data_IF_589179561351
#
_entry.id   IF_589179561351
#
_cell.length_a   1.000
_cell.length_b   1.000
_cell.length_c   1.000
_cell.angle_alpha   90.00
_cell.angle_beta   90.00
_cell.angle_gamma   90.00
#
_symmetry.space_group_name_H-M   'P 1'
#
loop_
_entity.id
_entity.type
_entity.pdbx_description
1 polymer ?
#
# COMPACT_ATOMS: atom_id res chain seq x y z
N UNK A 1 6.77 19.82 43.10
CA UNK A 1 7.55 19.42 42.42
C UNK A 1 6.72 19.66 40.52
N UNK A 2 6.41 20.90 40.82
CA UNK A 2 6.81 22.28 40.58
C UNK A 2 7.99 22.14 39.75
N UNK A 3 7.15 22.13 38.15
CA UNK A 3 8.67 22.65 37.37
C UNK A 3 7.83 22.16 35.82
N UNK A 4 7.76 23.21 34.88
CA UNK A 4 6.93 22.92 33.72
C UNK A 4 5.82 24.16 33.57
N UNK A 5 5.58 25.11 34.12
CA UNK A 5 5.47 26.47 33.39
C UNK A 5 5.65 27.00 32.58
N UNK A 6 6.10 27.29 31.34
CA UNK A 6 6.22 28.69 30.74
C UNK A 6 7.45 28.08 29.86
N UNK A 7 7.37 27.88 28.46
CA UNK A 7 7.81 28.91 27.19
C UNK A 7 7.12 28.18 26.20
N UNK A 8 6.31 29.83 25.97
CA UNK A 8 5.43 29.93 24.95
C UNK A 8 5.43 31.64 24.95
N UNK A 9 6.54 32.28 24.11
CA UNK A 9 6.72 33.44 24.02
C UNK A 9 7.82 33.78 23.13
N UNK A 10 7.49 34.63 21.92
CA UNK A 10 8.20 35.20 21.15
C UNK A 10 9.62 34.86 20.55
N UNK A 11 9.63 34.80 18.89
CA UNK A 11 10.53 35.92 18.18
C UNK A 11 10.41 35.00 16.82
N UNK A 12 9.37 35.64 15.91
CA UNK A 12 9.38 36.12 15.01
C UNK A 12 10.04 37.43 14.97
N UNK A 13 11.97 37.45 14.39
CA UNK A 13 12.30 38.11 13.68
C UNK A 13 13.64 38.07 13.18
N UNK A 14 14.24 38.14 11.98
CA UNK A 14 14.80 38.44 11.34
C UNK A 14 14.85 37.81 9.94
N UNK A 15 14.08 38.46 8.80
CA UNK A 15 13.81 38.33 7.20
C UNK A 15 15.60 39.26 7.54
N UNK A 16 16.14 38.16 6.55
CA UNK A 16 17.64 38.67 5.75
C UNK A 16 17.84 37.26 4.81
N UNK A 17 17.38 37.43 3.62
CA UNK A 17 18.42 37.29 1.92
C UNK A 17 19.42 37.28 2.66
N UNK A 18 20.11 36.32 1.73
CA UNK A 18 21.65 36.18 1.56
C UNK A 18 22.21 35.48 0.27
N UNK A 19 21.57 35.72 -0.62
CA UNK A 19 22.03 34.91 -2.24
C UNK A 19 23.46 36.48 -2.19
N UNK A 20 24.39 35.98 -2.14
CA UNK A 20 25.65 36.56 -3.32
C UNK A 20 26.77 36.00 -2.48
N UNK A 21 27.93 35.25 -2.73
CA UNK A 21 28.59 35.49 -4.28
C UNK A 21 29.48 34.35 -4.45
N UNK A 22 29.59 33.83 -5.44
CA UNK A 22 30.62 32.92 -6.19
C UNK A 22 30.50 32.78 -7.72
N UNK A 23 31.13 33.72 -8.00
CA UNK A 23 31.47 33.93 -9.72
C UNK A 23 32.73 32.93 -10.05
N UNK A 24 32.77 32.42 -10.60
CA UNK A 24 33.99 31.58 -11.28
C UNK A 24 33.72 30.66 -12.14
N UNK A 25 34.21 30.75 -13.50
CA UNK A 25 33.81 30.21 -14.62
C UNK A 25 33.69 28.64 -15.08
N UNK A 26 32.24 28.73 -16.48
CA UNK A 26 32.43 27.35 -16.91
C UNK A 26 31.14 27.96 -17.84
N UNK A 27 31.71 28.86 -19.33
CA UNK A 27 30.84 28.68 -20.50
C UNK A 27 30.22 27.17 -21.10
N UNK A 28 28.92 26.89 -20.68
CA UNK A 28 28.18 26.20 -21.82
C UNK A 28 27.27 27.23 -22.13
N UNK A 29 27.38 27.48 -23.19
CA UNK A 29 26.02 27.91 -24.54
C UNK A 29 24.85 27.24 -24.14
N UNK A 30 23.57 27.47 -22.88
CA UNK A 30 22.87 26.65 -22.98
C UNK A 30 21.41 27.89 -23.88
N UNK A 31 21.45 27.24 -24.82
CA UNK A 31 20.29 27.59 -25.89
C UNK A 31 18.95 27.78 -24.88
N UNK A 32 18.51 29.48 -25.38
CA UNK A 32 17.39 29.52 -24.42
C UNK A 32 16.52 29.17 -25.01
N UNK A 33 16.06 27.91 -24.52
CA UNK A 33 14.84 27.49 -24.70
C UNK A 33 14.24 26.90 -23.22
N UNK A 34 13.27 28.42 -22.93
CA UNK A 34 12.10 28.48 -21.60
C UNK A 34 12.40 27.43 -21.65
N UNK A 35 13.22 26.56 -20.10
CA UNK A 35 11.97 25.81 -19.48
C UNK A 35 10.71 26.03 -18.79
N UNK A 36 10.23 26.72 -19.75
CA UNK A 36 8.14 26.68 -18.62
C UNK A 36 8.20 25.58 -17.76
N UNK A 37 8.46 26.41 -16.75
CA UNK A 37 8.11 25.60 -15.20
C UNK A 37 6.68 25.40 -15.87
N UNK A 38 6.55 23.99 -16.41
CA UNK A 38 5.20 23.78 -16.27
C UNK A 38 4.27 23.73 -15.05
N UNK A 39 3.36 24.39 -14.49
CA UNK A 39 3.44 24.08 -13.34
C UNK A 39 2.64 22.66 -13.15
N UNK A 40 2.98 22.00 -11.99
CA UNK A 40 2.65 20.63 -11.72
C UNK A 40 1.46 20.75 -11.43
N UNK A 41 0.74 21.65 -11.56
CA UNK A 41 -0.96 21.14 -11.74
C UNK A 41 -1.83 20.70 -13.29
N UNK A 42 -1.01 20.73 -14.27
CA UNK A 42 -1.71 19.80 -15.54
C UNK A 42 -1.83 18.32 -15.08
N UNK A 43 -0.99 17.50 -14.06
CA UNK A 43 -1.59 16.09 -14.20
C UNK A 43 -2.66 15.67 -13.46
N UNK A 44 -3.50 15.32 -14.32
CA UNK A 44 -4.66 14.21 -14.04
C UNK A 44 -5.16 13.09 -13.37
N UNK A 45 -3.13 12.97 -12.71
CA UNK A 45 -3.10 11.91 -12.04
C UNK A 45 -3.02 12.25 -10.36
N UNK A 46 -3.88 11.42 -9.78
CA UNK A 46 -4.25 11.49 -8.22
C UNK A 46 -2.93 11.96 -7.42
N UNK A 47 -1.64 12.60 -8.11
CA UNK A 47 -0.85 12.36 -7.20
C UNK A 47 -0.71 14.36 -7.22
N UNK A 48 -1.30 14.91 -8.21
CA UNK A 48 -1.42 16.45 -8.11
C UNK A 48 -2.70 16.86 -7.13
N UNK A 49 -3.44 15.96 -7.13
CA UNK A 49 -4.81 16.15 -5.83
C UNK A 49 -4.58 16.62 -4.87
N UNK A 50 -4.72 17.76 -4.46
CA UNK A 50 -4.62 18.39 -2.85
C UNK A 50 -5.12 17.47 -1.93
N UNK A 51 -4.42 16.94 -0.93
CA UNK A 51 -4.77 16.59 0.20
C UNK A 51 -4.91 17.19 1.13
N UNK A 52 -6.43 16.33 2.32
CA UNK A 52 -7.21 17.22 3.13
C UNK A 52 -5.85 17.18 4.60
N UNK A 53 -6.15 18.52 4.96
CA UNK A 53 -5.26 18.86 5.91
C UNK A 53 -5.47 17.71 7.39
N UNK A 54 -4.13 18.05 7.90
CA UNK A 54 -3.93 17.05 9.07
C UNK A 54 -4.74 17.50 10.21
N UNK A 55 -5.40 16.68 10.80
CA UNK A 55 -6.26 16.84 12.13
C UNK A 55 -5.94 17.54 13.44
N UNK A 56 -6.17 18.53 14.23
CA UNK A 56 -5.13 18.76 15.30
C UNK A 56 -4.91 17.48 16.11
N UNK A 57 -5.11 16.49 16.59
CA UNK A 57 -4.29 15.23 17.49
C UNK A 57 -3.40 14.95 16.31
N UNK A 58 -3.58 14.49 15.13
CA UNK A 58 -2.75 13.98 14.04
C UNK A 58 -1.50 15.24 13.95
N UNK A 59 -1.65 16.25 14.29
CA UNK A 59 -0.35 17.53 14.18
C UNK A 59 0.06 17.45 15.28
N UNK A 60 -0.64 17.73 16.86
CA UNK A 60 0.44 17.10 17.84
C UNK A 60 0.65 16.18 17.94
N UNK A 61 0.60 14.51 17.57
CA UNK A 61 1.36 14.09 17.11
C UNK A 61 2.26 13.66 16.56
N UNK A 62 2.22 14.42 15.57
CA UNK A 62 3.28 14.41 14.41
C UNK A 62 4.72 15.65 14.59
N UNK A 63 3.95 16.71 15.97
CA UNK A 63 5.41 17.29 16.63
C UNK A 63 5.65 16.35 18.04
N UNK A 64 5.14 15.81 18.48
CA UNK A 64 5.40 14.93 19.60
C UNK A 64 6.30 13.78 19.24
N UNK A 65 6.12 13.36 18.07
CA UNK A 65 6.73 11.93 17.97
C UNK A 65 7.94 12.12 17.94
N UNK A 66 8.91 12.90 17.09
CA UNK A 66 10.17 12.99 17.13
C UNK A 66 11.07 12.98 18.51
N UNK A 67 9.97 13.97 19.02
CA UNK A 67 11.22 14.82 20.49
C UNK A 67 11.00 13.04 21.60
N UNK A 68 9.60 12.37 21.54
CA UNK A 68 9.19 11.29 22.00
C UNK A 68 10.30 10.08 21.93
N UNK A 69 10.51 10.09 20.36
CA UNK A 69 11.76 8.90 19.84
C UNK A 69 13.33 9.59 20.64
N UNK A 70 13.47 10.73 20.98
CA UNK A 70 14.60 11.67 21.15
C UNK A 70 15.40 10.76 22.39
N UNK A 71 14.09 10.53 22.74
CA UNK A 71 14.35 10.05 24.29
C UNK A 71 14.16 9.24 24.31
N UNK A 72 13.34 7.84 23.68
CA UNK A 72 13.54 7.08 24.00
C UNK A 72 13.99 5.96 22.25
N UNK A 73 15.09 6.43 21.83
CA UNK A 73 15.84 5.90 20.44
C UNK A 73 15.12 4.37 20.30
N UNK A 74 15.41 3.53 20.98
CA UNK A 74 14.68 1.96 20.70
C UNK A 74 13.48 1.66 20.72
N UNK A 75 12.78 2.24 21.28
CA UNK A 75 11.44 2.37 21.60
C UNK A 75 10.75 2.08 20.04
N UNK A 76 9.65 1.30 19.63
CA UNK A 76 8.72 1.29 18.64
C UNK A 76 7.50 2.35 18.93
N UNK A 77 7.43 2.88 17.58
CA UNK A 77 6.37 3.92 17.35
C UNK A 77 5.20 3.72 17.82
N UNK A 78 4.67 2.65 17.95
CA UNK A 78 3.72 2.32 18.01
C UNK A 78 3.13 2.15 20.01
N UNK A 79 4.38 2.18 20.49
CA UNK A 79 4.18 2.37 21.97
C UNK A 79 4.00 4.21 22.19
N UNK A 80 5.13 4.80 21.26
CA UNK A 80 5.51 6.45 21.96
C UNK A 80 3.96 6.93 21.39
N UNK A 81 3.13 6.28 20.13
CA UNK A 81 1.86 6.93 19.77
C UNK A 81 0.82 6.82 20.92
N UNK A 82 0.61 5.11 21.68
CA UNK A 82 0.16 5.16 22.22
C UNK A 82 0.36 6.53 23.49
N UNK A 83 1.45 6.49 23.78
CA UNK A 83 1.93 7.21 25.32
C UNK A 83 1.50 8.63 24.89
N UNK A 84 1.47 9.19 23.60
CA UNK A 84 1.50 10.53 22.79
C UNK A 84 -0.62 10.47 22.88
N UNK A 85 -0.97 9.47 22.49
CA UNK A 85 -2.69 9.80 22.55
C UNK A 85 -3.41 9.86 23.90
N UNK A 86 -2.43 9.62 24.95
CA UNK A 86 -2.76 9.57 26.61
C UNK A 86 -2.45 11.04 26.86
N UNK A 87 -1.74 11.66 26.65
CA UNK A 87 -1.03 13.25 26.87
C UNK A 87 -1.89 14.47 25.89
N UNK A 88 -2.60 13.75 24.76
CA UNK A 88 -3.39 14.53 23.90
C UNK A 88 -4.73 14.71 24.78
N UNK A 89 -5.19 13.33 25.53
CA UNK A 89 -6.73 13.40 26.31
C UNK A 89 -5.81 14.07 27.65
N UNK A 90 -5.10 14.16 28.20
CA UNK A 90 -4.64 14.75 29.48
C UNK A 90 -4.63 16.35 29.05
N UNK A 91 -4.40 17.24 27.89
CA UNK A 91 -4.13 18.18 27.58
C UNK A 91 -5.41 18.96 27.72
N UNK A 92 -5.15 20.02 28.72
CA UNK A 92 -6.00 21.04 28.29
C UNK A 92 -6.49 21.55 27.10
N UNK A 93 -7.67 22.02 27.17
CA UNK A 93 -8.83 22.42 26.15
C UNK A 93 -8.36 23.81 25.85
N UNK A 94 -7.67 24.44 26.53
CA UNK A 94 -6.98 25.33 25.34
C UNK A 94 -5.70 25.52 24.54
N UNK A 95 -5.17 24.51 24.86
CA UNK A 95 -3.84 24.05 24.28
C UNK A 95 -4.65 23.24 22.74
N UNK A 96 -5.17 22.03 23.34
CA UNK A 96 -5.86 21.43 22.18
C UNK A 96 -6.61 22.40 21.03
N UNK A 97 -7.03 23.64 21.57
CA UNK A 97 -7.56 24.88 20.81
C UNK A 97 -6.77 25.46 20.02
N UNK A 98 -5.67 25.39 19.90
CA UNK A 98 -4.52 26.22 19.12
C UNK A 98 -4.24 25.15 17.60
N UNK A 99 -4.40 23.96 18.06
CA UNK A 99 -4.26 23.35 17.18
C UNK A 99 -5.68 22.94 16.30
N UNK A 100 -6.75 22.65 16.61
CA UNK A 100 -8.31 23.14 15.94
C UNK A 100 -8.53 24.43 15.32
N UNK A 101 -8.09 25.50 15.73
CA UNK A 101 -8.32 26.82 15.02
C UNK A 101 -7.03 26.42 14.02
N UNK A 102 -5.46 26.04 14.05
CA UNK A 102 -5.01 25.66 13.08
C UNK A 102 -5.77 24.73 11.71
N UNK A 103 -6.47 23.42 12.19
CA UNK A 103 -6.62 23.30 11.53
C UNK A 103 -7.95 23.32 10.72
N UNK A 104 -8.94 24.27 11.73
CA UNK A 104 -9.66 25.31 11.00
C UNK A 104 -9.05 25.89 9.59
N UNK A 105 -8.35 26.56 9.79
CA UNK A 105 -7.24 27.31 9.14
C UNK A 105 -7.04 26.64 7.84
N UNK A 106 -6.00 25.76 8.21
CA UNK A 106 -5.85 24.76 7.06
C UNK A 106 -7.21 24.20 6.11
N UNK A 107 -8.05 23.88 6.59
CA UNK A 107 -9.20 23.15 6.13
C UNK A 107 -9.93 24.78 5.02
N UNK A 108 -9.86 25.64 5.39
CA UNK A 108 -10.36 26.75 4.37
C UNK A 108 -10.23 27.04 3.54
N UNK A 109 -8.24 26.98 3.95
CA UNK A 109 -7.19 26.64 2.21
C UNK A 109 -7.64 25.39 1.45
N UNK A 110 -7.59 24.67 2.24
CA UNK A 110 -8.07 23.25 1.21
C UNK A 110 -9.38 23.35 0.43
N UNK A 111 -10.08 23.85 1.20
CA UNK A 111 -11.76 23.69 0.25
C UNK A 111 -11.33 25.07 -0.84
N UNK A 112 -11.06 26.40 -0.72
CA UNK A 112 -11.09 27.13 -1.89
C UNK A 112 -9.45 26.35 -2.55
N UNK A 113 -8.75 25.48 -2.55
CA UNK A 113 -7.71 24.83 -3.36
C UNK A 113 -9.06 23.86 -4.66
N UNK A 114 -9.69 22.61 -3.86
CA UNK A 114 -10.17 21.84 -4.05
C UNK A 114 -11.45 22.39 -5.41
N UNK A 115 -12.09 23.77 -4.54
CA UNK A 115 -13.18 25.01 -5.94
C UNK A 115 -12.44 24.93 -6.83
N UNK A 116 -11.09 26.05 -6.67
CA UNK A 116 -10.15 26.37 -7.98
C UNK A 116 -9.95 25.22 -9.04
N UNK A 117 -9.31 23.97 -8.11
CA UNK A 117 -9.21 22.59 -9.15
C UNK A 117 -10.26 22.15 -9.80
N UNK A 118 -11.46 21.93 -9.16
CA UNK A 118 -12.70 21.18 -9.99
C UNK A 118 -13.27 22.52 -10.58
N UNK A 119 -12.80 23.71 -10.82
CA UNK A 119 -13.71 24.66 -11.74
C UNK A 119 -12.65 24.30 -12.89
N UNK A 120 -10.93 24.44 -12.79
CA UNK A 120 -10.40 24.02 -13.62
C UNK A 120 -10.40 22.94 -14.85
N UNK A 121 -11.52 21.50 -14.00
CA UNK A 121 -10.99 20.15 -14.82
C UNK A 121 -12.14 20.38 -15.48
N UNK A 122 -11.51 19.49 -16.61
CA UNK A 122 -12.33 19.29 -17.85
C UNK A 122 -13.53 18.03 -17.38
N UNK A 123 -14.30 17.35 -17.92
CA UNK A 123 -15.36 16.69 -17.90
C UNK A 123 -14.45 14.91 -17.72
N UNK A 124 -13.66 14.95 -18.91
CA UNK A 124 -12.89 13.95 -19.04
C UNK A 124 -11.96 13.51 -18.13
N UNK A 125 -11.26 14.34 -17.51
CA UNK A 125 -10.83 14.59 -16.52
C UNK A 125 -10.80 14.09 -14.99
N UNK A 126 -12.20 14.76 -14.82
CA UNK A 126 -12.93 14.37 -13.99
C UNK A 126 -13.35 12.86 -13.90
N UNK A 127 -13.71 12.00 -15.03
CA UNK A 127 -13.82 11.16 -14.98
C UNK A 127 -12.79 9.89 -14.90
N UNK A 128 -11.68 10.16 -15.40
CA UNK A 128 -10.40 9.67 -15.56
C UNK A 128 -9.91 9.88 -13.89
N UNK A 129 -10.12 10.78 -13.26
CA UNK A 129 -9.82 11.06 -11.57
C UNK A 129 -10.67 9.99 -10.62
N UNK A 130 -12.26 10.21 -11.02
CA UNK A 130 -12.58 9.33 -9.93
C UNK A 130 -12.53 7.47 -10.69
N UNK A 131 -12.19 7.56 -11.57
CA UNK A 131 -11.64 5.60 -11.87
C UNK A 131 -10.54 5.49 -11.38
N UNK A 132 -9.71 6.34 -11.17
CA UNK A 132 -8.22 6.23 -10.62
C UNK A 132 -8.60 6.35 -9.13
N UNK A 133 -9.31 6.91 -8.43
CA UNK A 133 -9.62 7.00 -6.97
C UNK A 133 -10.20 5.59 -7.04
N UNK A 134 -11.50 5.05 -7.82
CA UNK A 134 -12.44 4.26 -7.69
C UNK A 134 -11.27 3.23 -7.18
N UNK A 135 -10.55 2.91 -8.80
CA UNK A 135 -9.87 1.43 -8.74
C UNK A 135 -8.39 1.56 -7.36
N UNK A 136 -7.80 2.46 -6.92
CA UNK A 136 -7.31 2.90 -5.29
C UNK A 136 -8.11 1.96 -4.31
N UNK A 137 -9.59 2.50 -4.28
CA UNK A 137 -10.14 1.69 -3.32
C UNK A 137 -10.58 0.64 -3.46
N UNK A 138 -10.84 0.17 -4.52
CA UNK A 138 -10.82 -1.72 -5.07
C UNK A 138 -9.60 -2.40 -4.60
N UNK A 139 -8.64 -2.09 -5.14
CA UNK A 139 -7.20 -2.71 -4.80
C UNK A 139 -6.81 -2.46 -3.61
N UNK A 140 -7.38 -1.37 -2.25
CA UNK A 140 -7.17 -1.64 -1.23
C UNK A 140 -8.25 -2.11 -0.46
N UNK A 141 -9.91 -2.49 -1.09
CA UNK A 141 -10.40 -3.43 -0.22
C UNK A 141 -9.93 -4.85 -0.46
N UNK A 142 -9.20 -5.34 -2.01
CA UNK A 142 -8.93 -6.73 -2.52
C UNK A 142 -7.90 -7.07 -1.33
N UNK A 143 -6.54 -5.91 -1.29
CA UNK A 143 -5.23 -6.40 -0.58
C UNK A 143 -5.94 -6.38 1.27
N UNK A 144 -7.24 -5.93 1.73
CA UNK A 144 -7.18 -5.79 2.99
C UNK A 144 -8.31 -7.28 2.99
N UNK A 145 -9.10 -7.84 2.06
CA UNK A 145 -9.67 -9.62 1.72
C UNK A 145 -8.51 -10.20 1.89
N UNK A 146 -7.36 -10.05 1.44
CA UNK A 146 -6.52 -11.32 0.95
C UNK A 146 -5.79 -11.16 2.08
N UNK A 147 -5.50 -10.17 3.11
CA UNK A 147 -4.67 -10.37 4.33
C UNK A 147 -5.37 -11.07 5.21
N UNK A 148 -7.13 -10.83 5.49
CA UNK A 148 -8.00 -11.20 6.15
C UNK A 148 -8.01 -12.65 5.83
N UNK A 149 -7.81 -13.04 4.69
CA UNK A 149 -8.30 -14.74 4.21
C UNK A 149 -6.96 -15.48 4.46
N UNK A 150 -5.59 -15.13 4.87
CA UNK A 150 -4.46 -15.38 4.59
C UNK A 150 -4.40 -15.63 6.50
N UNK A 151 -4.61 -14.63 7.33
CA UNK A 151 -4.94 -14.87 8.35
C UNK A 151 -5.64 -15.93 9.06
N UNK A 152 -7.01 -15.85 8.52
CA UNK A 152 -7.81 -17.50 8.31
C UNK A 152 -7.73 -18.66 7.98
N UNK A 153 -6.18 -18.58 7.35
CA UNK A 153 -5.25 -19.78 7.19
C UNK A 153 -5.86 -20.25 5.98
N UNK A 154 -6.60 -19.82 5.15
CA UNK A 154 -7.31 -19.92 4.02
C UNK A 154 -6.54 -20.91 2.93
N UNK A 155 -6.78 -22.32 2.27
CA UNK A 155 -5.89 -23.17 1.91
C UNK A 155 -5.57 -22.19 0.14
N UNK A 156 -4.40 -22.45 0.01
CA UNK A 156 -4.34 -21.76 -1.64
C UNK A 156 -4.30 -22.86 -2.39
N UNK A 157 -4.81 -22.16 -3.36
CA UNK A 157 -5.68 -23.05 -4.75
C UNK A 157 -4.40 -23.94 -5.15
N UNK A 158 -5.03 -25.33 -5.91
CA UNK A 158 -4.62 -26.17 -6.60
C UNK A 158 -3.04 -25.68 -7.69
N UNK A 159 -1.77 -25.93 -7.70
CA UNK A 159 -1.34 -25.65 -8.23
C UNK A 159 -1.26 -27.17 -9.74
N UNK A 160 -0.72 -26.12 -10.57
CA UNK A 160 -1.11 -26.37 -12.18
C UNK A 160 0.77 -27.45 -12.67
N UNK A 161 0.39 -28.22 -12.81
CA UNK A 161 1.49 -28.89 -13.31
C UNK A 161 2.47 -27.84 -13.86
N UNK A 162 2.33 -27.23 -14.92
CA UNK A 162 3.41 -26.06 -14.98
C UNK A 162 3.73 -25.31 -13.63
N UNK A 163 3.10 -25.12 -12.94
CA UNK A 163 3.13 -24.44 -11.55
C UNK A 163 4.45 -25.35 -10.71
N UNK A 164 4.06 -26.39 -10.68
CA UNK A 164 5.21 -27.42 -10.43
C UNK A 164 5.96 -27.23 -10.66
N UNK A 165 6.23 -27.85 -12.27
CA UNK A 165 7.53 -27.53 -12.69
C UNK A 165 8.40 -26.31 -12.63
N UNK A 166 7.49 -24.79 -12.79
CA UNK A 166 8.28 -24.28 -12.33
C UNK A 166 8.73 -23.78 -10.73
N UNK A 167 8.19 -24.37 -9.87
CA UNK A 167 8.69 -24.30 -8.36
C UNK A 167 9.86 -25.09 -8.95
N UNK A 168 10.03 -26.32 -9.32
CA UNK A 168 11.45 -27.09 -9.43
C UNK A 168 12.41 -26.60 -10.09
N UNK A 169 11.75 -26.68 -11.56
CA UNK A 169 13.11 -25.76 -12.34
C UNK A 169 13.76 -24.18 -12.00
N UNK A 170 12.78 -23.48 -11.22
CA UNK A 170 13.20 -21.98 -10.59
C UNK A 170 14.43 -22.11 -9.49
N UNK A 171 14.47 -23.43 -8.93
CA UNK A 171 15.77 -23.52 -7.85
C UNK A 171 16.67 -23.72 -8.40
N UNK A 172 16.48 -24.32 -9.59
CA UNK A 172 17.78 -25.18 -10.13
C UNK A 172 18.84 -24.00 -10.98
N UNK A 173 18.32 -23.02 -11.48
CA UNK A 173 18.69 -21.73 -12.04
C UNK A 173 19.22 -21.20 -10.93
N UNK A 174 20.76 -21.11 -11.14
CA UNK A 174 21.11 -20.18 -10.28
C UNK A 174 21.24 -18.59 -10.72
N UNK A 175 21.77 -18.45 -11.86
CA UNK A 175 21.84 -17.33 -12.69
C UNK A 175 21.51 -16.09 -13.66
N UNK A 176 20.97 -15.23 -13.02
CA UNK A 176 20.11 -14.41 -14.05
C UNK A 176 18.99 -13.86 -13.61
N UNK A 177 18.64 -12.56 -14.28
CA UNK A 177 17.08 -12.14 -13.72
C UNK A 177 15.64 -13.57 -13.60
N UNK A 178 15.28 -12.92 -12.73
CA UNK A 178 13.86 -13.81 -12.75
C UNK A 178 13.23 -14.00 -13.93
N UNK A 179 12.95 -12.91 -14.64
CA UNK A 179 12.47 -12.55 -15.97
C UNK A 179 13.04 -13.83 -17.03
N UNK A 180 14.19 -13.37 -17.10
CA UNK A 180 15.17 -14.56 -17.56
C UNK A 180 15.20 -15.71 -17.39
N UNK A 181 14.95 -15.93 -15.88
CA UNK A 181 14.63 -17.77 -15.93
C UNK A 181 13.53 -18.73 -16.21
N UNK A 182 12.54 -17.26 -16.03
CA UNK A 182 11.14 -17.72 -16.41
C UNK A 182 10.86 -17.77 -17.71
N UNK A 183 11.73 -17.18 -18.64
CA UNK A 183 11.61 -17.17 -20.18
C UNK A 183 12.06 -18.68 -20.43
N UNK A 184 13.21 -19.38 -19.56
CA UNK A 184 14.18 -20.10 -20.33
C UNK A 184 12.74 -21.21 -19.57
N UNK A 185 12.48 -21.64 -18.08
CA UNK A 185 11.55 -22.58 -17.78
C UNK A 185 10.59 -22.70 -18.99
N UNK A 186 10.28 -21.27 -19.57
CA UNK A 186 8.50 -21.43 -20.38
C UNK A 186 9.44 -22.17 -21.65
N UNK A 187 10.26 -22.04 -21.73
CA UNK A 187 10.70 -23.27 -23.34
C UNK A 187 10.91 -24.66 -23.06
N UNK A 188 11.80 -24.84 -22.23
CA UNK A 188 11.44 -26.26 -21.66
C UNK A 188 10.73 -26.99 -21.38
N UNK A 189 9.42 -26.12 -20.38
CA UNK A 189 8.11 -26.70 -20.70
C UNK A 189 7.62 -27.03 -21.88
N UNK A 190 7.75 -25.92 -23.26
CA UNK A 190 6.97 -26.62 -24.10
C UNK A 190 7.92 -27.58 -25.27
N UNK A 191 9.31 -28.05 -24.46
CA UNK A 191 10.04 -29.19 -25.47
C UNK A 191 9.81 -30.24 -24.48
N UNK A 192 9.51 -30.44 -23.28
CA UNK A 192 9.13 -31.68 -22.63
C UNK A 192 8.65 -32.33 -23.36
N UNK A 193 8.90 -33.43 -23.77
CA UNK A 193 7.83 -34.93 -24.40
C UNK A 193 6.55 -34.93 -23.49
N UNK A 194 5.70 -36.09 -23.90
CA UNK A 194 4.26 -35.69 -23.09
C UNK A 194 4.11 -37.01 -22.12
N UNK A 195 5.75 -38.17 -21.67
CA UNK A 195 5.86 -38.79 -20.87
C UNK A 195 6.73 -37.90 -19.38
N UNK A 196 7.25 -37.24 -19.64
CA UNK A 196 8.43 -36.16 -18.69
C UNK A 196 6.57 -34.97 -18.29
N UNK A 197 6.03 -34.18 -18.93
CA UNK A 197 4.86 -33.77 -18.54
C UNK A 197 3.77 -34.82 -18.01
N UNK A 198 3.84 -35.90 -17.85
CA UNK A 198 2.70 -37.12 -16.75
C UNK A 198 3.28 -36.74 -15.83
N UNK A 199 4.61 -37.00 -15.10
CA UNK A 199 4.67 -36.82 -13.63
C UNK A 199 4.29 -35.30 -13.82
N UNK A 200 4.62 -34.40 -13.48
CA UNK A 200 3.78 -32.90 -13.41
C UNK A 200 2.22 -33.27 -13.19
N UNK A 201 1.69 -33.61 -14.40
CA UNK A 201 0.44 -33.84 -14.67
C UNK A 201 -0.11 -34.65 -13.27
N UNK A 202 0.22 -35.67 -12.98
CA UNK A 202 -0.16 -36.82 -11.32
C UNK A 202 0.17 -35.80 -10.76
N UNK A 203 1.12 -35.22 -10.21
CA UNK A 203 1.25 -33.90 -8.88
C UNK A 203 0.34 -32.80 -8.81
N UNK A 204 -0.18 -32.56 -10.17
CA UNK A 204 -1.14 -31.64 -10.13
C UNK A 204 -2.51 -32.53 -9.70
N UNK A 205 -2.85 -33.79 -10.22
CA UNK A 205 -3.98 -34.46 -9.63
C UNK A 205 -3.91 -34.06 -7.88
N UNK A 206 -2.66 -34.81 -7.61
CA UNK A 206 -2.51 -34.92 -6.10
C UNK A 206 -2.83 -33.63 -5.12
N UNK A 207 -2.47 -32.76 -5.77
CA UNK A 207 -2.83 -31.39 -5.44
C UNK A 207 -3.49 -30.58 -5.17
N UNK A 208 -4.59 -31.20 -6.24
CA UNK A 208 -6.15 -30.84 -6.36
C UNK A 208 -6.89 -31.70 -4.90
N UNK A 209 -6.39 -32.97 -5.09
CA UNK A 209 -7.23 -33.58 -3.79
C UNK A 209 -6.85 -32.90 -2.35
N UNK A 210 -5.15 -32.82 -2.38
CA UNK A 210 -4.85 -31.83 -1.02
C UNK A 210 -5.88 -30.73 -1.18
N UNK A 211 -5.99 -29.96 -1.91
CA UNK A 211 -6.75 -28.79 -1.95
C UNK A 211 -8.65 -28.93 -1.51
N UNK A 212 -9.09 -29.68 -2.39
CA UNK A 212 -10.38 -30.30 -2.18
C UNK A 212 -10.34 -30.90 -0.20
N UNK A 213 -9.84 -31.47 0.16
CA UNK A 213 -9.37 -31.89 1.47
C UNK A 213 -9.20 -30.69 2.36
N UNK A 214 -8.37 -29.87 2.20
CA UNK A 214 -7.97 -28.68 2.87
C UNK A 214 -9.12 -28.09 3.42
N UNK A 215 -9.81 -27.50 1.81
CA UNK A 215 -11.14 -26.95 1.29
C UNK A 215 -12.30 -27.22 2.49
N UNK A 216 -12.49 -28.50 2.40
CA UNK A 216 -13.31 -28.65 2.89
C UNK A 216 -13.17 -28.95 4.66
N UNK A 217 -12.30 -28.81 5.19
CA UNK A 217 -11.84 -28.76 6.27
C UNK A 217 -12.13 -27.16 6.85
N UNK A 218 -11.87 -26.19 6.31
CA UNK A 218 -11.47 -24.67 6.32
C UNK A 218 -13.15 -24.40 6.24
N UNK A 219 -13.95 -25.11 5.49
CA UNK A 219 -15.26 -24.31 5.08
C UNK A 219 -16.20 -24.90 6.15
N UNK A 220 -15.83 -25.74 7.00
CA UNK A 220 -16.58 -26.51 8.02
C UNK A 220 -15.81 -25.36 9.41
N UNK A 221 -14.77 -25.10 9.43
CA UNK A 221 -13.83 -24.21 10.67
C UNK A 221 -14.43 -22.73 10.63
N UNK A 222 -14.76 -22.40 8.93
CA UNK A 222 -15.51 -20.93 9.13
C UNK A 222 -17.13 -21.03 9.60
N UNK A 223 -17.58 -22.10 8.82
CA UNK A 223 -19.09 -22.54 9.65
C UNK A 223 -19.33 -22.17 10.61
N UNK A 224 -18.05 -22.94 11.45
CA UNK A 224 -18.11 -22.70 13.28
C UNK A 224 -18.04 -21.73 14.20
N UNK A 225 -16.98 -20.98 13.29
CA UNK A 225 -16.98 -19.67 13.24
C UNK A 225 -17.93 -18.00 13.10
N UNK A 226 -18.97 -18.65 12.37
CA UNK A 226 -20.01 -18.22 12.11
C UNK A 226 -19.71 -17.02 10.40
N UNK A 227 -19.07 -17.43 10.07
CA UNK A 227 -18.47 -16.79 8.67
C UNK A 227 -18.11 -17.39 7.10
N UNK A 228 -20.01 -17.78 6.97
CA UNK A 228 -19.95 -18.24 6.48
C UNK A 228 -20.01 -17.19 5.09
N UNK A 229 -20.02 -16.43 5.20
CA UNK A 229 -20.10 -15.27 3.76
C UNK A 229 -18.79 -15.76 2.92
N UNK A 230 -17.55 -16.49 3.62
CA UNK A 230 -16.26 -16.95 3.41
C UNK A 230 -16.48 -18.53 2.71
N UNK A 231 -17.50 -19.14 2.30
CA UNK A 231 -17.41 -19.96 1.82
C UNK A 231 -18.09 -20.14 0.41
N UNK A 232 -17.42 -21.37 -0.33
CA UNK A 232 -17.92 -21.03 -1.85
C UNK A 232 -19.31 -21.60 -2.46
N UNK A 233 -19.76 -20.71 -2.90
CA UNK A 233 -21.40 -20.82 -3.50
C UNK A 233 -21.59 -21.84 -4.53
N UNK A 234 -20.15 -22.41 -4.93
CA UNK A 234 -20.64 -23.52 -6.42
C UNK A 234 -19.12 -24.19 -5.93
N UNK A 235 -19.23 -25.83 -6.14
CA UNK A 235 -18.19 -26.64 -5.53
C UNK A 235 -18.07 -27.29 -7.32
N UNK A 236 -17.19 -27.83 -7.91
CA UNK A 236 -17.33 -28.31 -8.89
C UNK A 236 -16.56 -29.45 -8.66
N UNK A 237 -16.82 -30.72 -7.92
CA UNK A 237 -15.95 -32.22 -8.04
C UNK A 237 -15.34 -32.69 -9.16
N UNK A 238 -14.09 -32.87 -9.30
CA UNK A 238 -13.57 -33.83 -10.26
C UNK A 238 -14.98 -35.17 -10.35
N UNK A 239 -14.97 -35.49 -11.77
CA UNK A 239 -15.94 -37.03 -11.72
C UNK A 239 -15.18 -38.06 -11.03
N UNK A 240 -15.48 -38.59 -10.06
CA UNK A 240 -15.32 -40.25 -9.58
C UNK A 240 -14.70 -40.70 -10.77
N UNK A 241 -13.26 -40.97 -11.06
CA UNK A 241 -12.63 -42.34 -11.63
C UNK A 241 -13.41 -43.06 -11.52
N UNK A 242 -14.07 -44.20 -12.29
CA UNK A 242 -14.77 -45.68 -12.48
C UNK A 242 -13.73 -46.55 -11.81
N UNK A 243 -14.25 -47.45 -11.07
CA UNK A 243 -13.36 -48.34 -10.27
C UNK A 243 -13.03 -49.41 -11.82
N UNK A 244 -12.02 -49.67 -11.97
CA UNK A 244 -11.35 -50.68 -12.62
C UNK A 244 -12.08 -52.28 -12.26
N UNK A 245 -12.91 -52.56 -13.38
CA UNK A 245 -13.20 -54.06 -12.67
C UNK A 245 -11.69 -54.56 -13.17
N UNK A 246 -11.74 -55.55 -11.92
CA UNK A 246 -10.94 -56.80 -12.12
C UNK A 246 -10.89 -57.67 -13.52
#
# INVERSE_FOLDING_TARGET
MALLRGVWGVLNALGKSGADLCAGCGSRLRSPFSFAYVPKWFSSSLSGYPKKPMTSYVRFSKEQLPIFKAQNPDAKNSELIKKIAKLWRELPDSEKKIYEDAYRADWQVYKEEINRIQEQLTPSQIVSLEKEIMQKRLKKKALIKKRELTMLGKPKRPRSAYNIFIAERFQETKDGTSQVKLKAINENWKNLSNSQKQVYIQLAKDDKIRYYNEMKSWEEQMMEVGREDLIRRSVKYPAKSEPEQL
#
